data_IF_901359877860
#
_entry.id   IF_901359877860
#
_cell.length_a   1.000
_cell.length_b   1.000
_cell.length_c   1.000
_cell.angle_alpha   90.00
_cell.angle_beta   90.00
_cell.angle_gamma   90.00
#
_symmetry.space_group_name_H-M   'P 1'
#
loop_
_entity.id
_entity.type
_entity.pdbx_description
1 polymer ?
#
# COMPACT_ATOMS: atom_id res chain seq x y z
N UNK A 1 53.57 16.70 -35.65
CA UNK A 1 53.08 18.17 -35.45
C UNK A 1 52.24 17.60 -33.89
N UNK A 2 52.16 18.80 -33.17
CA UNK A 2 52.02 19.31 -31.74
C UNK A 2 51.03 18.33 -31.16
N UNK A 3 51.36 17.41 -30.10
CA UNK A 3 51.61 18.31 -28.25
C UNK A 3 49.98 18.11 -27.91
N UNK A 4 49.69 16.68 -26.72
CA UNK A 4 48.94 17.16 -25.29
C UNK A 4 48.33 18.16 -25.17
N UNK A 5 47.64 17.82 -23.98
CA UNK A 5 48.14 17.19 -22.65
C UNK A 5 46.39 16.14 -21.83
N UNK A 6 46.92 15.50 -20.86
CA UNK A 6 46.75 14.35 -20.21
C UNK A 6 46.28 16.10 -19.05
N UNK A 7 44.81 15.12 -18.01
CA UNK A 7 44.67 15.79 -16.62
C UNK A 7 44.32 14.45 -16.16
N UNK A 8 45.06 14.13 -14.95
CA UNK A 8 44.22 13.25 -13.40
C UNK A 8 43.67 14.04 -12.69
N UNK A 9 42.33 14.07 -12.40
CA UNK A 9 42.82 14.21 -10.76
C UNK A 9 41.94 13.07 -9.85
N UNK A 10 42.44 12.30 -9.17
CA UNK A 10 42.03 11.19 -7.76
C UNK A 10 42.45 12.15 -6.67
N UNK A 11 40.92 12.18 -6.02
CA UNK A 11 40.83 12.89 -4.48
C UNK A 11 40.24 11.87 -3.50
N UNK A 12 40.72 11.07 -2.64
CA UNK A 12 40.12 10.50 -1.57
C UNK A 12 40.67 11.55 -0.18
N UNK A 13 39.64 11.47 0.43
CA UNK A 13 39.99 12.56 1.94
C UNK A 13 39.51 11.95 3.16
N UNK A 14 39.94 10.70 3.19
CA UNK A 14 39.62 10.32 4.83
C UNK A 14 40.47 11.44 5.85
N UNK A 15 40.33 11.72 6.95
CA UNK A 15 40.54 12.84 8.33
C UNK A 15 38.98 12.82 9.35
N UNK A 16 38.62 11.83 10.34
CA UNK A 16 39.63 11.68 11.75
C UNK A 16 38.68 12.04 12.50
N UNK A 17 38.67 11.67 13.78
CA UNK A 17 38.31 12.33 15.06
C UNK A 17 38.76 13.03 15.36
N UNK A 18 38.24 14.22 15.89
CA UNK A 18 38.66 14.83 17.68
C UNK A 18 36.80 15.38 17.78
N UNK A 19 36.77 14.91 18.96
CA UNK A 19 36.78 15.17 20.32
C UNK A 19 36.83 16.36 20.75
N UNK A 20 35.45 17.30 21.02
CA UNK A 20 35.23 18.59 21.78
C UNK A 20 34.64 18.12 22.74
N UNK A 21 34.98 18.60 23.43
CA UNK A 21 34.20 18.42 25.22
C UNK A 21 33.79 19.96 25.30
N UNK A 22 32.69 20.09 25.68
CA UNK A 22 32.29 21.80 26.38
C UNK A 22 31.22 21.10 27.12
N UNK A 23 30.86 21.29 28.04
CA UNK A 23 30.05 21.12 29.05
C UNK A 23 28.78 22.88 29.03
N UNK A 24 27.82 22.17 28.57
CA UNK A 24 27.06 23.31 28.43
C UNK A 24 25.99 24.14 29.84
N UNK A 25 25.94 25.08 30.13
CA UNK A 25 25.23 25.60 31.30
C UNK A 25 24.00 25.22 31.35
N UNK A 26 23.30 25.24 32.25
CA UNK A 26 21.75 24.93 32.29
C UNK A 26 20.45 26.05 31.94
N UNK A 27 20.38 25.88 30.87
CA UNK A 27 19.41 26.60 30.44
C UNK A 27 17.89 25.96 30.34
N UNK A 28 17.32 27.01 30.95
CA UNK A 28 15.46 26.74 31.47
C UNK A 28 14.71 25.50 30.64
N UNK A 29 14.08 24.48 30.80
CA UNK A 29 13.48 23.91 30.71
C UNK A 29 12.43 24.25 29.46
N UNK A 30 12.51 24.41 27.85
CA UNK A 30 11.69 24.33 27.06
C UNK A 30 11.47 22.69 26.26
N UNK A 31 10.16 22.49 26.51
CA UNK A 31 10.15 20.78 26.26
C UNK A 31 10.47 20.74 24.60
N UNK A 32 11.52 20.18 24.26
CA UNK A 32 11.85 19.92 23.26
C UNK A 32 10.79 18.41 22.94
N UNK A 33 10.04 18.40 22.31
CA UNK A 33 8.83 17.29 21.88
C UNK A 33 10.21 16.83 21.13
N UNK A 34 10.98 15.20 20.81
CA UNK A 34 11.52 14.97 20.55
C UNK A 34 10.63 13.83 19.67
N UNK A 35 10.66 14.61 18.63
CA UNK A 35 10.14 13.93 17.15
C UNK A 35 10.81 12.50 17.31
N UNK A 36 10.62 11.49 17.58
CA UNK A 36 10.76 10.12 17.43
C UNK A 36 11.02 10.15 15.57
N UNK A 37 12.21 10.13 15.34
CA UNK A 37 12.41 9.24 14.00
C UNK A 37 11.41 8.18 13.48
N UNK A 38 11.07 8.66 12.53
CA UNK A 38 9.79 6.95 12.03
C UNK A 38 10.83 6.23 12.02
N UNK A 39 10.34 5.48 13.10
CA UNK A 39 11.06 4.04 13.43
C UNK A 39 10.24 3.47 12.21
N UNK A 40 10.41 2.73 10.92
CA UNK A 40 10.55 2.12 10.01
C UNK A 40 9.73 1.11 10.74
N UNK A 41 7.86 0.85 10.65
CA UNK A 41 7.19 0.17 11.82
C UNK A 41 7.49 -1.47 10.99
N UNK A 42 7.71 -2.27 11.85
CA UNK A 42 7.76 -3.61 11.61
C UNK A 42 7.02 -4.53 11.21
N UNK A 43 6.53 -4.73 10.46
CA UNK A 43 4.56 -5.40 10.37
C UNK A 43 4.27 -5.88 11.34
N UNK A 44 3.33 -5.89 12.28
CA UNK A 44 3.36 -6.20 13.50
C UNK A 44 2.88 -8.10 13.40
N UNK A 45 3.64 -8.73 13.59
CA UNK A 45 3.17 -10.44 13.99
C UNK A 45 2.61 -10.45 14.93
N UNK A 46 1.08 -10.87 14.66
CA UNK A 46 -0.02 -11.57 14.83
C UNK A 46 -0.97 -11.23 14.80
N UNK A 47 -1.87 -11.71 13.65
CA UNK A 47 -3.21 -11.43 13.39
C UNK A 47 -3.83 -12.30 14.52
N UNK A 48 -5.23 -12.34 15.33
CA UNK A 48 -6.32 -12.64 15.57
C UNK A 48 -7.19 -13.39 14.24
N UNK A 49 -7.57 -14.44 14.88
CA UNK A 49 -8.50 -15.15 13.75
C UNK A 49 -9.48 -14.10 13.12
N UNK A 50 -9.46 -13.74 11.86
CA UNK A 50 -10.04 -12.99 11.04
C UNK A 50 -9.35 -10.97 10.91
N UNK A 51 -7.98 -11.18 10.76
CA UNK A 51 -7.06 -9.93 10.53
C UNK A 51 -5.91 -10.68 9.81
N UNK A 52 -6.58 -9.94 8.17
CA UNK A 52 -5.92 -10.05 7.46
C UNK A 52 -4.68 -8.46 7.56
N UNK A 53 -3.38 -9.42 6.50
CA UNK A 53 -2.49 -7.80 6.71
C UNK A 53 -3.39 -6.73 5.30
N UNK A 54 -3.13 -5.71 5.51
CA UNK A 54 -3.65 -4.42 5.15
C UNK A 54 -3.20 -3.73 4.29
N UNK A 55 -3.17 -3.40 3.35
CA UNK A 55 -2.40 -2.58 2.27
C UNK A 55 -2.76 -1.24 2.05
N UNK A 56 -2.55 0.10 2.54
CA UNK A 56 -2.66 0.95 2.10
C UNK A 56 -3.42 1.41 0.65
N UNK A 57 -4.26 2.81 0.96
CA UNK A 57 -4.52 2.92 -0.42
C UNK A 57 -3.63 3.06 -1.54
N UNK A 58 -2.61 3.88 -1.38
CA UNK A 58 -1.22 4.03 -2.16
C UNK A 58 -0.28 3.57 -2.06
N UNK A 59 -0.37 2.30 -1.77
CA UNK A 59 0.51 1.02 -1.70
C UNK A 59 1.36 0.96 -3.16
N UNK A 60 2.31 0.95 -3.38
CA UNK A 60 3.43 1.11 -4.11
C UNK A 60 2.86 -0.80 -4.95
N UNK A 61 3.35 -1.00 -6.27
CA UNK A 61 3.90 -2.66 -6.80
C UNK A 61 4.52 -3.18 -5.91
N UNK A 62 5.55 -2.53 -5.69
CA UNK A 62 6.87 -2.97 -4.69
C UNK A 62 6.02 -3.34 -3.53
N UNK A 63 5.68 -2.96 -2.84
CA UNK A 63 5.11 -2.96 -1.22
C UNK A 63 3.83 -3.69 -1.37
N UNK A 64 3.20 -4.05 -2.43
CA UNK A 64 1.98 -4.90 -2.40
C UNK A 64 2.47 -6.23 -2.74
N UNK A 65 3.59 -6.38 -3.77
CA UNK A 65 4.54 -7.40 -3.98
C UNK A 65 5.23 -8.13 -2.70
N UNK A 66 5.83 -7.19 -1.67
CA UNK A 66 6.15 -7.81 -0.48
C UNK A 66 4.90 -7.99 0.41
N UNK A 67 3.68 -7.54 0.35
CA UNK A 67 3.02 -7.95 1.20
C UNK A 67 2.17 -9.28 1.17
N UNK A 68 2.33 -9.45 -0.54
CA UNK A 68 1.34 -11.05 -0.83
C UNK A 68 2.72 -12.40 -0.51
N UNK A 69 3.87 -11.82 -0.95
CA UNK A 69 4.35 -12.57 -0.99
C UNK A 69 4.46 -14.40 -0.01
N UNK A 70 4.33 -13.71 1.47
CA UNK A 70 3.93 -14.45 2.73
C UNK A 70 2.96 -15.62 2.66
N UNK A 71 1.84 -15.02 1.44
CA UNK A 71 0.43 -15.85 0.89
C UNK A 71 0.92 -16.54 -0.52
N UNK A 72 1.63 -15.96 -0.74
CA UNK A 72 2.30 -17.36 -2.24
C UNK A 72 2.74 -18.23 -1.69
N UNK A 73 4.10 -17.84 -1.06
CA UNK A 73 4.57 -18.88 -0.52
C UNK A 73 3.58 -19.90 0.52
N UNK A 74 2.48 -19.62 1.03
CA UNK A 74 2.14 -20.58 1.87
C UNK A 74 1.06 -21.59 0.90
N UNK A 75 0.38 -20.72 -0.55
CA UNK A 75 -0.40 -21.32 -1.44
C UNK A 75 0.55 -22.51 -2.10
N UNK A 76 2.01 -22.11 -2.40
CA UNK A 76 2.51 -22.90 -3.05
C UNK A 76 3.09 -24.36 -1.97
N UNK A 77 3.11 -23.88 -0.80
CA UNK A 77 3.30 -24.96 0.26
C UNK A 77 2.23 -26.20 0.05
N UNK A 78 1.04 -25.18 -0.02
CA UNK A 78 -0.29 -26.02 0.28
C UNK A 78 -0.36 -26.49 -1.08
N UNK A 79 0.37 -26.94 -1.62
CA UNK A 79 -0.19 -27.49 -3.41
C UNK A 79 -0.66 -26.96 -4.64
N UNK A 80 -0.85 -25.52 -4.25
CA UNK A 80 -1.19 -24.31 -5.06
C UNK A 80 0.04 -23.76 -6.18
N UNK A 81 -0.40 -24.68 -7.50
CA UNK A 81 0.76 -24.28 -8.37
C UNK A 81 0.72 -23.47 -9.64
N UNK A 82 -0.25 -22.77 -9.68
CA UNK A 82 -0.58 -20.85 -10.24
C UNK A 82 -0.88 -19.98 -9.27
N UNK A 83 -0.18 -20.19 -8.47
CA UNK A 83 -0.40 -18.57 -7.79
C UNK A 83 1.49 -17.87 -7.71
N UNK A 84 2.18 -18.39 -8.17
CA UNK A 84 3.07 -17.62 -7.93
C UNK A 84 3.48 -16.67 -8.65
N UNK A 85 3.82 -15.24 -8.45
CA UNK A 85 3.51 -13.81 -9.31
C UNK A 85 2.53 -13.81 -9.69
N UNK A 86 1.15 -14.03 -9.32
CA UNK A 86 0.12 -14.00 -9.54
C UNK A 86 -0.44 -13.50 -8.27
N UNK A 87 0.09 -13.34 -6.95
CA UNK A 87 -1.05 -12.72 -6.10
C UNK A 87 -1.82 -11.50 -6.55
N UNK A 88 -0.69 -10.37 -6.80
CA UNK A 88 -1.11 -8.87 -6.86
C UNK A 88 -2.63 -9.08 -7.90
N UNK A 89 -2.23 -9.72 -8.43
CA UNK A 89 -3.77 -9.56 -9.67
C UNK A 89 -4.98 -10.47 -9.48
N UNK A 90 -4.92 -11.38 -8.60
CA UNK A 90 -6.18 -12.46 -7.59
C UNK A 90 -6.39 -11.47 -6.61
N UNK A 91 -5.83 -10.55 -5.77
CA UNK A 91 -5.61 -9.69 -4.87
C UNK A 91 -6.08 -8.72 -5.02
N UNK A 92 -6.21 -7.77 -6.39
CA UNK A 92 -6.61 -6.77 -6.45
C UNK A 92 -8.42 -6.84 -7.28
N UNK A 93 -8.29 -8.12 -7.58
CA UNK A 93 -9.99 -8.48 -7.96
C UNK A 93 -10.60 -9.12 -6.88
N UNK A 94 -9.91 -8.99 -5.68
CA UNK A 94 -10.96 -9.41 -4.76
C UNK A 94 -11.32 -11.01 -4.47
N UNK A 95 -10.28 -12.22 -5.38
CA UNK A 95 -10.49 -13.45 -4.77
C UNK A 95 -10.20 -13.79 -3.60
N UNK A 96 -11.82 -14.89 -3.57
CA UNK A 96 -12.08 -15.44 -2.31
C UNK A 96 -11.87 -17.12 -2.74
N UNK A 97 -11.59 -18.16 -1.53
CA UNK A 97 -11.69 -19.61 -1.53
C UNK A 97 -13.40 -19.93 -2.76
N UNK A 98 -14.10 -19.11 -2.51
CA UNK A 98 -15.31 -19.07 -3.45
C UNK A 98 -15.32 -19.31 -4.83
N UNK A 99 -14.34 -18.59 -5.16
CA UNK A 99 -13.65 -18.07 -6.63
C UNK A 99 -12.45 -19.51 -7.44
N UNK A 100 -12.00 -19.99 -6.17
CA UNK A 100 -10.94 -20.67 -6.37
C UNK A 100 -11.67 -22.51 -7.49
N UNK A 101 -10.77 -22.72 -7.49
CA UNK A 101 -10.89 -23.67 -8.70
C UNK A 101 -10.88 -25.10 -7.34
N UNK A 102 -11.60 -26.14 -7.56
CA UNK A 102 -11.88 -27.28 -6.38
C UNK A 102 -10.42 -27.58 -6.08
N UNK A 103 -9.31 -27.46 -6.62
CA UNK A 103 -8.18 -28.49 -5.91
C UNK A 103 -7.21 -27.51 -5.33
N UNK A 104 -7.81 -26.00 -5.50
CA UNK A 104 -6.92 -24.59 -5.02
C UNK A 104 -8.13 -24.54 -3.09
N UNK A 105 -9.09 -24.51 -3.15
CA UNK A 105 -9.85 -24.23 -2.22
C UNK A 105 -9.21 -24.89 -0.73
N UNK A 106 -8.83 -25.56 -0.63
CA UNK A 106 -7.83 -26.42 0.77
C UNK A 106 -6.80 -25.36 1.06
N UNK A 107 -5.86 -24.82 -0.19
CA UNK A 107 -4.89 -24.28 0.11
C UNK A 107 -5.09 -22.82 0.29
N UNK A 108 -6.45 -22.33 -0.54
CA UNK A 108 -6.94 -20.87 -0.06
C UNK A 108 -7.12 -20.95 1.64
N UNK A 109 -8.04 -21.75 1.77
CA UNK A 109 -8.58 -22.11 3.65
C UNK A 109 -7.63 -22.16 4.36
N UNK A 110 -6.34 -22.62 3.80
CA UNK A 110 -5.31 -22.91 4.89
C UNK A 110 -4.20 -21.64 4.67
N UNK A 111 -4.39 -20.53 3.97
CA UNK A 111 -3.43 -19.35 3.42
C UNK A 111 -4.52 -18.40 3.60
N UNK A 112 -5.74 -18.35 4.18
CA UNK A 112 -7.06 -17.42 4.29
C UNK A 112 -6.50 -16.10 4.98
N UNK A 113 -5.61 -16.00 5.73
CA UNK A 113 -4.81 -15.30 7.37
C UNK A 113 -3.97 -14.80 6.43
N UNK A 114 -3.43 -14.94 5.50
CA UNK A 114 -2.15 -14.41 5.13
C UNK A 114 -2.31 -13.46 3.89
N UNK A 115 -3.52 -13.99 3.15
CA UNK A 115 -4.11 -12.65 2.00
C UNK A 115 -4.20 -11.48 2.90
N UNK A 116 -3.04 -10.63 2.15
CA UNK A 116 -3.78 -9.37 2.70
C UNK A 116 -5.12 -8.92 1.52
N UNK A 117 -5.73 -7.68 2.12
CA UNK A 117 -6.96 -7.39 1.84
C UNK A 117 -6.50 -5.49 1.88
N UNK A 118 -7.53 -5.15 0.52
CA UNK A 118 -7.32 -3.79 0.57
C UNK A 118 -7.94 -2.75 2.13
N UNK A 119 -7.12 -1.43 1.74
CA UNK A 119 -8.09 -0.55 3.07
C UNK A 119 -9.32 -0.35 2.92
N UNK A 120 -9.75 -0.58 1.90
CA UNK A 120 -11.56 -0.08 1.59
C UNK A 120 -11.65 -1.84 1.60
N UNK A 121 -11.65 -2.85 1.31
CA UNK A 121 -12.49 -4.38 1.77
C UNK A 121 -12.19 -4.38 3.22
N UNK A 122 -11.52 -4.04 4.04
CA UNK A 122 -10.72 -4.12 5.49
C UNK A 122 -12.20 -2.92 6.06
N UNK A 123 -12.22 -1.57 5.59
CA UNK A 123 -13.03 -0.65 6.08
C UNK A 123 -14.44 -1.01 5.95
N UNK A 124 -14.46 -1.73 4.08
CA UNK A 124 -16.10 -2.74 4.18
C UNK A 124 -16.43 -3.51 5.35
N UNK A 125 -15.38 -3.88 5.74
CA UNK A 125 -16.20 -5.02 6.58
C UNK A 125 -16.03 -5.08 8.02
N UNK A 126 -15.44 -4.00 8.80
CA UNK A 126 -15.00 -3.39 9.62
C UNK A 126 -15.53 -2.15 10.26
N UNK A 127 -15.85 -1.36 9.11
CA UNK A 127 -16.30 -0.09 9.43
C UNK A 127 -17.28 0.25 8.02
N UNK A 128 -18.24 -0.43 8.23
CA UNK A 128 -19.34 -0.44 6.59
C UNK A 128 -20.11 1.33 6.70
N UNK A 129 -20.04 2.18 7.86
CA UNK A 129 -20.81 2.68 8.14
C UNK A 129 -19.45 4.06 7.13
N UNK A 130 -18.35 4.15 7.59
CA UNK A 130 -17.58 4.99 7.36
C UNK A 130 -16.98 4.54 6.05
N UNK A 131 -17.27 3.31 5.76
CA UNK A 131 -16.87 2.69 3.59
C UNK A 131 -17.82 3.49 3.22
N UNK A 132 -19.24 3.62 3.32
CA UNK A 132 -19.93 4.01 2.70
C UNK A 132 -20.06 5.47 2.89
N UNK A 133 -19.44 6.60 3.85
CA UNK A 133 -19.17 7.89 3.75
C UNK A 133 -17.95 8.51 2.89
N UNK A 134 -17.13 8.02 3.07
CA UNK A 134 -15.70 7.65 2.04
C UNK A 134 -16.10 7.80 0.29
N UNK A 135 -16.89 6.21 0.39
CA UNK A 135 -17.70 5.99 -1.28
C UNK A 135 -18.08 7.30 -1.68
N UNK A 136 -19.12 8.08 -0.89
CA UNK A 136 -19.81 9.01 -1.29
C UNK A 136 -18.55 10.10 -1.93
N UNK A 137 -17.74 10.47 -0.77
CA UNK A 137 -16.77 11.38 -0.68
C UNK A 137 -15.83 11.34 -2.03
N UNK A 138 -15.48 10.02 -2.20
CA UNK A 138 -14.96 9.46 -3.77
C UNK A 138 -15.48 9.28 -5.18
N UNK A 139 -17.54 9.07 -5.13
CA UNK A 139 -17.87 9.73 -6.17
C UNK A 139 -17.73 11.16 -6.20
N UNK A 140 -18.12 11.69 -5.73
CA UNK A 140 -18.39 13.19 -5.50
C UNK A 140 -17.25 13.92 -6.27
N UNK A 141 -15.79 13.45 -5.66
CA UNK A 141 -14.56 13.70 -6.80
C UNK A 141 -14.32 13.41 -7.94
N UNK A 142 -14.75 12.00 -7.99
CA UNK A 142 -14.87 11.52 -9.42
C UNK A 142 -15.70 12.40 -10.33
N UNK A 143 -16.80 12.59 -9.88
CA UNK A 143 -17.94 13.12 -10.59
C UNK A 143 -17.20 14.54 -10.65
N UNK A 144 -16.83 15.07 -10.04
CA UNK A 144 -16.70 16.52 -10.52
C UNK A 144 -15.37 16.57 -11.67
N UNK A 145 -14.28 15.80 -11.24
CA UNK A 145 -13.51 15.12 -12.13
C UNK A 145 -13.71 15.11 -13.66
N UNK A 146 -15.11 14.58 -13.54
CA UNK A 146 -15.73 14.68 -14.89
C UNK A 146 -15.56 12.41 -15.68
N UNK A 147 -15.42 12.09 -14.50
CA UNK A 147 -15.54 10.95 -14.90
C UNK A 147 -16.65 9.98 -14.87
N UNK A 148 -17.13 9.42 -16.04
CA UNK A 148 -18.43 8.61 -16.26
C UNK A 148 -18.84 7.27 -15.17
N UNK A 149 -19.70 7.78 -14.28
CA UNK A 149 -19.63 6.68 -13.10
C UNK A 149 -21.08 5.93 -13.03
N UNK A 150 -21.22 5.16 -12.43
CA UNK A 150 -22.71 4.68 -12.35
C UNK A 150 -23.05 5.20 -11.05
N UNK A 151 -24.39 5.43 -11.01
CA UNK A 151 -24.83 5.79 -10.02
C UNK A 151 -24.90 5.02 -8.08
N UNK A 152 -23.89 5.34 -7.31
CA UNK A 152 -23.63 4.11 -6.20
C UNK A 152 -24.95 3.46 -5.66
N UNK A 153 -24.36 2.21 -5.28
CA UNK A 153 -25.03 1.54 -4.87
C UNK A 153 -26.14 2.21 -3.47
N UNK A 154 -27.64 1.67 -2.97
CA UNK A 154 -28.09 2.22 -2.24
C UNK A 154 -27.75 1.22 -0.99
N UNK A 155 -27.19 0.13 -0.90
CA UNK A 155 -26.45 -0.61 0.18
C UNK A 155 -24.93 -0.75 0.74
N UNK A 156 -24.46 -0.26 -0.54
CA UNK A 156 -23.04 -0.39 -0.65
C UNK A 156 -22.34 0.37 -0.41
N UNK A 157 -22.87 1.71 -1.18
CA UNK A 157 -22.09 3.25 -1.76
C UNK A 157 -21.04 2.56 -2.93
N UNK A 158 -21.12 1.72 -3.64
CA UNK A 158 -20.28 1.37 -4.34
C UNK A 158 -20.89 1.51 -5.68
N UNK A 159 -19.69 2.37 -6.44
CA UNK A 159 -19.66 2.95 -7.74
C UNK A 159 -18.34 1.98 -8.68
N UNK A 160 -19.12 2.11 -10.32
CA UNK A 160 -17.90 1.88 -11.25
C UNK A 160 -18.14 2.99 -12.12
N UNK A 161 -16.78 2.74 -13.19
CA UNK A 161 -16.38 3.65 -14.34
C UNK A 161 -17.62 3.10 -15.24
N UNK A 162 -18.03 4.14 -16.41
CA UNK A 162 -19.31 3.73 -17.08
C UNK A 162 -18.75 3.37 -18.30
N UNK A 163 -17.34 4.26 -18.22
CA UNK A 163 -16.79 4.13 -19.89
C UNK A 163 -14.82 4.60 -19.35
N UNK A 164 -14.03 4.50 -19.89
CA UNK A 164 -13.08 5.51 -19.81
C UNK A 164 -13.00 6.88 -20.47
N UNK A 165 -12.90 8.10 -19.61
CA UNK A 165 -13.26 9.55 -20.04
C UNK A 165 -11.59 9.96 -20.23
N UNK A 166 -11.86 11.07 -20.37
CA UNK A 166 -10.84 12.04 -20.70
C UNK A 166 -9.61 11.97 -19.75
N UNK A 167 -9.86 11.78 -18.27
CA UNK A 167 -8.84 11.73 -17.70
C UNK A 167 -8.67 10.32 -17.33
N UNK A 168 -8.98 9.27 -17.92
CA UNK A 168 -8.37 7.91 -17.99
C UNK A 168 -9.39 6.56 -17.51
N UNK A 169 -8.70 6.05 -16.82
CA UNK A 169 -9.99 4.98 -16.27
C UNK A 169 -9.68 4.91 -14.70
N UNK A 170 -10.33 3.77 -13.86
CA UNK A 170 -9.71 3.49 -12.47
C UNK A 170 -8.15 3.40 -12.04
N UNK A 171 -7.29 3.57 -12.80
CA UNK A 171 -5.88 3.45 -12.69
C UNK A 171 -4.82 4.81 -12.79
N UNK A 172 -6.00 5.70 -13.56
CA UNK A 172 -5.68 7.16 -13.69
C UNK A 172 -5.11 7.94 -12.28
N UNK A 173 -3.99 8.94 -12.14
CA UNK A 173 -3.25 9.43 -11.39
C UNK A 173 -4.82 10.13 -10.45
N UNK A 174 -5.32 10.88 -11.53
CA UNK A 174 -6.47 11.76 -10.71
C UNK A 174 -7.33 10.74 -10.22
N UNK A 175 -7.94 9.73 -10.73
CA UNK A 175 -8.91 8.59 -9.99
C UNK A 175 -8.68 8.34 -8.53
N UNK A 176 -7.04 7.80 -8.56
CA UNK A 176 -6.45 7.51 -7.26
C UNK A 176 -6.15 8.30 -6.04
N UNK A 177 -5.96 9.65 -6.94
CA UNK A 177 -6.00 10.67 -6.04
C UNK A 177 -7.43 10.72 -5.09
N UNK A 178 -8.95 11.00 -6.20
CA UNK A 178 -9.80 11.31 -5.41
C UNK A 178 -10.25 9.79 -4.26
N UNK A 179 -9.45 8.65 -4.73
CA UNK A 179 -9.61 7.29 -3.27
C UNK A 179 -8.87 8.28 -2.36
N UNK A 180 -7.48 8.16 -2.52
CA UNK A 180 -6.27 8.65 -1.68
C UNK A 180 -6.82 9.28 -0.48
N UNK A 181 -8.00 10.95 -1.08
CA UNK A 181 -8.50 11.89 -0.80
C UNK A 181 -9.77 11.23 0.54
N UNK A 182 -10.27 10.50 -0.47
CA UNK A 182 -11.95 10.10 0.47
C UNK A 182 -11.41 9.07 1.29
N UNK A 183 -10.25 8.23 1.67
CA UNK A 183 -9.66 6.94 2.58
C UNK A 183 -8.96 7.64 3.18
N UNK A 184 -8.05 8.73 3.69
CA UNK A 184 -6.88 9.33 3.74
C UNK A 184 -7.04 9.72 5.59
N UNK A 185 -8.35 9.01 6.19
CA UNK A 185 -9.09 9.49 7.48
C UNK A 185 -7.53 9.64 8.91
#
# INVERSE_FOLDING_TARGET
MRLTPTLVTLAAVLVAAAGCSSDPEPAPGVATLQSAAPTAGAPSAAGTAGQRPVFPVDATDAQLAAMIRPWEDCMVAKGGTKFRGQGALMITKGLTAADAEDEDVAAFRACEAKQPESFDDNQKRTNPSEYKDNQREWYQCAKAAGYQLTEPDPETGEFGLTAVGPNGDAGSDKFLACKRQAFAG
#
